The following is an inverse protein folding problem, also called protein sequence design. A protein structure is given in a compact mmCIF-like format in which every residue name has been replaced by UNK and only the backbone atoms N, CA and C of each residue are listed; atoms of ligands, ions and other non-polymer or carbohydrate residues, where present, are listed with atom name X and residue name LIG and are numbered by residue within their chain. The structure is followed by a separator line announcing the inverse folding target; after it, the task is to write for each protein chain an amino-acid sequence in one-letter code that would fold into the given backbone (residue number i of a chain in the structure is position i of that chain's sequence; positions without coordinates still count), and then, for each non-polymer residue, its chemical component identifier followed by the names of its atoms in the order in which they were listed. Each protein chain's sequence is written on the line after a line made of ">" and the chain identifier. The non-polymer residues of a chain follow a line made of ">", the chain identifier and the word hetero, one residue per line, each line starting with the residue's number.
data_IF_394247728782
#
_entry.id   IF_394247728782
#
_cell.length_a   1.000
_cell.length_b   1.000
_cell.length_c   1.000
_cell.angle_alpha   90.00
_cell.angle_beta   90.00
_cell.angle_gamma   90.00
#
_symmetry.space_group_name_H-M   'P 1'
#
loop_
_entity.id
_entity.type
_entity.pdbx_description
1 polymer ?
#
# COMPACT_ATOMS: atom_id res chain seq x y z
N UNK A 1 -5.30 15.68 -19.64
CA UNK A 1 -5.36 16.00 -19.71
C UNK A 1 -6.03 16.08 -20.14
N UNK A 2 -5.93 15.87 -20.44
CA UNK A 2 -6.59 15.86 -20.14
C UNK A 2 -7.26 15.69 -20.43
N UNK A 3 -7.81 15.96 -20.63
CA UNK A 3 -8.38 15.37 -20.68
C UNK A 3 -9.17 15.93 -21.02
N UNK A 4 -9.44 16.01 -20.26
CA UNK A 4 -9.89 15.79 -20.91
C UNK A 4 -10.97 16.60 -20.92
N UNK A 5 -10.91 16.11 -21.04
CA UNK A 5 -11.40 16.81 -20.92
C UNK A 5 -12.11 17.28 -21.62
N UNK A 6 -12.19 17.43 -22.28
CA UNK A 6 -12.30 18.20 -22.42
C UNK A 6 -12.98 18.18 -23.03
N UNK A 7 -13.15 17.61 -23.56
CA UNK A 7 -13.33 17.49 -24.63
C UNK A 7 -14.42 17.60 -25.08
N UNK A 8 -14.96 17.50 -25.30
CA UNK A 8 -16.17 17.77 -25.44
C UNK A 8 -16.77 17.96 -26.96
N UNK A 9 -16.91 16.98 -27.10
CA UNK A 9 -17.13 17.55 -28.73
C UNK A 9 -18.28 16.50 -28.92
N UNK A 10 -18.86 16.09 -29.02
CA UNK A 10 -20.01 16.14 -28.80
C UNK A 10 -20.64 15.31 -30.25
N UNK A 11 -19.95 15.41 -31.29
CA UNK A 11 -20.53 14.60 -32.49
C UNK A 11 -20.39 13.57 -32.15
N UNK A 12 -21.32 12.55 -32.94
CA UNK A 12 -20.93 11.58 -32.90
C UNK A 12 -21.16 10.59 -31.68
N UNK A 13 -22.38 11.34 -31.25
CA UNK A 13 -23.17 11.46 -29.93
C UNK A 13 -22.96 9.98 -29.27
N UNK A 14 -23.56 9.00 -29.65
CA UNK A 14 -23.16 7.75 -29.27
C UNK A 14 -22.74 7.11 -29.08
N UNK A 15 -21.62 7.18 -29.91
CA UNK A 15 -20.34 6.86 -30.23
C UNK A 15 -19.47 7.62 -28.92
N UNK A 16 -19.45 8.37 -28.73
CA UNK A 16 -18.81 9.73 -27.93
C UNK A 16 -19.48 9.06 -26.25
N UNK A 17 -20.78 9.00 -26.06
CA UNK A 17 -21.35 9.05 -24.89
C UNK A 17 -21.01 7.45 -24.21
N UNK A 18 -20.61 6.55 -25.50
CA UNK A 18 -20.09 5.05 -25.04
C UNK A 18 -18.76 5.23 -24.27
N UNK A 19 -17.90 5.58 -24.92
CA UNK A 19 -16.25 6.28 -24.83
C UNK A 19 -16.45 7.25 -23.69
N UNK A 20 -17.23 7.70 -23.28
CA UNK A 20 -17.36 8.52 -21.92
C UNK A 20 -17.66 7.80 -21.02
N UNK A 21 -18.39 6.72 -21.28
CA UNK A 21 -19.02 6.08 -19.99
C UNK A 21 -17.74 4.84 -19.23
N UNK A 22 -16.99 4.38 -20.50
CA UNK A 22 -15.99 3.95 -20.66
C UNK A 22 -14.54 4.43 -19.88
N UNK A 23 -14.49 5.57 -20.30
CA UNK A 23 -13.08 6.72 -19.57
C UNK A 23 -13.63 7.04 -18.57
N UNK A 24 -14.95 7.14 -17.92
CA UNK A 24 -15.53 7.84 -16.79
C UNK A 24 -15.17 6.68 -15.64
N UNK A 25 -15.51 5.22 -15.98
CA UNK A 25 -15.48 4.12 -15.19
C UNK A 25 -14.10 4.00 -15.02
N UNK A 26 -13.05 3.86 -16.35
CA UNK A 26 -11.48 3.68 -15.69
C UNK A 26 -10.82 4.66 -14.77
N UNK A 27 -11.06 5.98 -15.02
CA UNK A 27 -11.08 6.75 -13.89
C UNK A 27 -11.24 7.06 -12.95
N UNK A 28 -12.62 6.48 -12.42
CA UNK A 28 -13.16 6.47 -11.32
C UNK A 28 -12.39 4.89 -10.70
N UNK A 29 -12.18 4.18 -11.72
CA UNK A 29 -11.34 2.89 -10.82
C UNK A 29 -10.15 3.53 -10.54
N UNK A 30 -9.07 4.12 -11.35
CA UNK A 30 -7.88 4.88 -11.25
C UNK A 30 -8.15 5.67 -9.90
N UNK A 31 -9.06 6.26 -9.77
CA UNK A 31 -9.24 6.96 -8.57
C UNK A 31 -9.21 6.22 -7.49
N UNK A 32 -10.32 5.78 -7.29
CA UNK A 32 -10.11 4.63 -6.08
C UNK A 32 -8.61 3.85 -5.73
N UNK A 33 -8.20 3.21 -6.94
CA UNK A 33 -6.47 2.92 -6.58
C UNK A 33 -5.83 3.59 -5.75
N UNK A 34 -5.37 4.85 -6.40
CA UNK A 34 -5.04 6.28 -5.81
C UNK A 34 -5.18 6.52 -4.47
N UNK A 35 -6.73 6.44 -4.20
CA UNK A 35 -7.08 6.59 -2.22
C UNK A 35 -6.61 5.13 -1.79
N UNK A 36 -6.74 4.16 -2.41
CA UNK A 36 -6.68 2.84 -1.82
C UNK A 36 -5.04 3.25 -1.35
N UNK A 37 -3.73 3.28 -2.18
CA UNK A 37 -2.69 3.07 -2.13
C UNK A 37 -2.12 4.56 -0.91
N UNK A 38 -3.14 5.15 -1.73
CA UNK A 38 -2.12 6.69 -0.83
C UNK A 38 -3.16 6.58 0.70
N UNK A 39 -4.11 5.81 1.41
CA UNK A 39 -4.45 5.34 2.84
C UNK A 39 -3.70 4.29 3.20
N UNK A 40 -3.53 3.42 2.44
CA UNK A 40 -2.22 1.92 2.72
C UNK A 40 -0.83 2.67 3.55
N UNK A 41 -0.18 3.90 2.34
CA UNK A 41 1.23 4.20 3.09
C UNK A 41 0.87 5.56 3.75
N UNK A 42 -0.13 6.11 4.12
CA UNK A 42 -0.65 6.84 4.92
C UNK A 42 -0.32 6.25 6.47
N UNK A 43 -1.19 5.27 6.28
CA UNK A 43 -1.02 4.53 7.80
C UNK A 43 -0.15 2.84 7.89
N UNK A 44 0.81 3.44 7.04
CA UNK A 44 1.67 1.93 6.99
C UNK A 44 2.46 1.56 8.43
N UNK A 45 2.49 2.72 9.43
CA UNK A 45 3.25 2.89 10.35
C UNK A 45 2.57 2.71 11.38
N UNK A 46 0.88 2.59 11.41
CA UNK A 46 -0.21 2.32 12.47
C UNK A 46 -0.18 0.52 12.68
N UNK A 47 -0.04 0.35 13.99
CA UNK A 47 0.20 -1.30 14.38
C UNK A 47 -1.30 -1.90 14.50
N UNK A 48 -2.53 -0.83 14.22
CA UNK A 48 -3.94 -1.23 13.81
C UNK A 48 -4.46 -1.33 12.60
N UNK A 49 -3.06 -1.15 11.77
CA UNK A 49 -3.74 -1.00 10.24
C UNK A 49 -4.37 -2.34 9.42
N UNK A 50 -5.34 -2.24 9.47
CA UNK A 50 -6.54 -3.65 9.30
C UNK A 50 -6.60 -3.23 7.57
N UNK A 51 -7.49 -4.28 6.81
CA UNK A 51 -8.48 -3.83 5.70
C UNK A 51 -9.53 -3.10 6.55
N UNK A 52 -10.61 -3.85 7.26
CA UNK A 52 -11.70 -2.76 7.85
C UNK A 52 -11.03 -1.39 8.13
N UNK A 53 -9.70 -1.64 8.66
CA UNK A 53 -9.76 0.58 8.68
C UNK A 53 -9.64 0.87 8.25
N UNK A 54 -8.77 0.50 6.79
CA UNK A 54 -8.61 1.17 5.56
C UNK A 54 -10.33 1.07 4.60
N UNK A 55 -10.86 0.06 4.89
CA UNK A 55 -12.13 -0.01 4.05
C UNK A 55 -13.69 1.14 4.63
N UNK A 56 -13.63 0.50 5.95
CA UNK A 56 -14.86 0.87 6.91
C UNK A 56 -14.35 2.42 7.07
N UNK A 57 -13.34 2.71 7.72
CA UNK A 57 -13.07 4.09 8.48
C UNK A 57 -12.64 5.08 7.78
N UNK A 58 -11.62 4.77 6.22
CA UNK A 58 -11.33 5.84 5.69
C UNK A 58 -11.59 5.88 4.19
N UNK A 59 -12.40 4.69 3.93
CA UNK A 59 -12.95 4.84 2.58
C UNK A 59 -14.31 4.68 1.99
N UNK A 60 -14.43 3.94 3.31
CA UNK A 60 -15.79 3.74 3.48
C UNK A 60 -16.67 2.55 2.28
N UNK A 61 -15.81 1.51 2.38
CA UNK A 61 -15.94 0.26 0.95
C UNK A 61 -16.59 -0.92 2.14
N UNK A 62 -16.93 -1.77 1.18
CA UNK A 62 -17.06 -3.14 1.74
C UNK A 62 -15.93 -3.81 2.16
N UNK A 63 -15.53 -4.36 2.84
CA UNK A 63 -13.87 -4.86 3.71
C UNK A 63 -13.85 -5.99 2.23
N UNK A 64 -15.31 -6.66 2.11
CA UNK A 64 -14.93 -7.70 0.34
C UNK A 64 -14.71 -7.04 -0.50
N UNK A 65 -14.79 -6.79 -1.16
CA UNK A 65 -14.90 -5.76 -2.16
C UNK A 65 -13.57 -4.67 -2.34
N UNK A 66 -13.20 -4.03 -0.82
CA UNK A 66 -11.87 -3.45 -0.92
C UNK A 66 -10.62 -4.99 -0.86
N UNK A 67 -10.64 -5.84 -0.01
CA UNK A 67 -9.87 -6.84 -0.43
C UNK A 67 -9.65 -7.22 -1.84
N UNK A 68 -10.94 -7.45 -2.67
CA UNK A 68 -10.39 -8.11 -4.36
C UNK A 68 -10.20 -6.93 -4.70
N UNK A 69 -10.30 -5.19 -4.45
CA UNK A 69 -9.73 -4.70 -5.01
C UNK A 69 -8.43 -4.47 -5.27
N UNK A 70 -8.19 -4.36 -3.75
CA UNK A 70 -6.59 -4.15 -3.41
C UNK A 70 -5.53 -5.79 -3.89
N UNK A 71 -6.20 -6.80 -4.08
CA UNK A 71 -5.27 -7.78 -4.54
C UNK A 71 -5.42 -7.68 -6.43
N UNK A 72 -6.53 -6.89 -6.91
CA UNK A 72 -6.53 -6.78 -8.23
C UNK A 72 -5.47 -5.67 -8.36
N UNK A 73 -5.36 -4.96 -7.56
CA UNK A 73 -4.30 -3.63 -7.70
C UNK A 73 -3.03 -4.15 -7.66
N UNK A 74 -2.55 -5.01 -6.29
CA UNK A 74 -1.36 -5.29 -6.29
C UNK A 74 -0.87 -6.31 -6.34
N UNK A 75 -1.93 -7.35 -6.84
CA UNK A 75 -1.19 -8.58 -6.80
C UNK A 75 -1.13 -9.60 -5.99
N UNK A 76 -0.73 -9.25 -4.42
CA UNK A 76 -1.02 -9.74 -3.43
C UNK A 76 -2.36 -9.80 -2.67
N UNK A 77 -2.94 -10.23 -1.52
CA UNK A 77 -3.59 -10.17 -0.47
C UNK A 77 -2.88 -9.21 0.39
N UNK A 78 -4.03 -8.57 1.00
CA UNK A 78 -3.57 -7.41 1.69
C UNK A 78 -2.42 -7.47 3.14
N UNK A 79 -2.74 -8.33 3.95
CA UNK A 79 -2.06 -8.75 4.72
C UNK A 79 -0.18 -9.09 3.79
N UNK A 80 -0.07 -9.92 2.84
CA UNK A 80 0.87 -10.23 2.40
C UNK A 80 1.85 -9.08 2.06
N UNK A 81 1.02 -8.56 1.51
CA UNK A 81 1.22 -6.42 0.69
C UNK A 81 2.10 -6.11 2.07
N UNK A 82 0.82 -5.96 2.86
CA UNK A 82 1.88 -5.25 4.09
C UNK A 82 2.77 -5.81 4.75
N UNK A 83 2.96 -7.04 5.05
CA UNK A 83 4.10 -7.31 5.57
C UNK A 83 5.41 -7.29 4.93
N UNK A 84 5.50 -7.27 2.93
CA UNK A 84 6.58 -7.13 2.55
C UNK A 84 6.49 -5.62 2.52
N UNK A 85 5.89 -4.88 2.50
CA UNK A 85 6.02 -3.24 2.20
C UNK A 85 6.92 -3.28 3.49
N UNK A 86 6.48 -3.03 5.02
CA UNK A 86 6.76 -2.63 5.92
C UNK A 86 8.19 -3.38 6.14
N UNK A 87 8.44 -4.54 5.92
CA UNK A 87 10.01 -4.58 5.82
C UNK A 87 10.37 -4.37 4.87
N UNK A 88 10.30 -3.73 3.54
CA UNK A 88 11.20 -3.20 2.73
C UNK A 88 11.35 -1.81 3.40
N UNK A 89 10.59 -1.17 3.92
CA UNK A 89 10.93 0.22 5.04
C UNK A 89 11.72 -0.51 5.49
N UNK A 90 11.89 -1.04 6.43
CA UNK A 90 12.68 -1.71 7.48
C UNK A 90 14.28 -1.21 7.08
N UNK A 91 14.26 -2.35 5.66
CA UNK A 91 15.23 -2.41 4.83
C UNK A 91 16.13 -1.12 4.57
N UNK A 92 14.70 -0.29 3.87
CA UNK A 92 16.06 1.09 3.64
C UNK A 92 16.34 2.06 4.96
N UNK A 93 15.37 1.86 6.03
CA UNK A 93 15.48 2.94 7.15
C UNK A 93 16.95 1.95 7.90
N UNK A 94 17.16 0.83 7.46
CA UNK A 94 18.56 0.73 7.80
C UNK A 94 19.91 0.89 6.96
N UNK A 95 19.22 1.39 5.76
CA UNK A 95 20.30 1.58 4.68
C UNK A 95 20.67 3.07 4.88
N UNK A 96 19.76 3.84 5.64
CA UNK A 96 19.48 5.02 5.83
C UNK A 96 20.77 5.17 7.38
N UNK A 97 20.19 4.57 7.87
CA UNK A 97 20.82 4.63 9.37
C UNK A 97 21.12 3.31 9.80
N UNK A 98 22.17 2.91 9.00
CA UNK A 98 22.41 1.37 10.01
C UNK A 98 22.55 1.06 11.43
N UNK A 99 22.37 2.30 12.20
CA UNK A 99 22.78 2.40 13.72
C UNK A 99 21.51 2.28 14.36
N UNK A 100 20.22 2.34 13.86
CA UNK A 100 19.23 2.76 14.28
C UNK A 100 18.61 1.30 14.98
N UNK A 101 18.43 2.03 16.66
CA UNK A 101 17.88 0.46 17.12
C UNK A 101 16.75 -0.38 16.34
N UNK A 102 16.69 -1.95 16.59
CA UNK A 102 16.12 -2.53 16.12
C UNK A 102 14.18 -2.46 17.30
N UNK A 103 14.68 -1.63 18.20
CA UNK A 103 12.68 -1.44 18.85
C UNK A 103 12.43 0.30 18.01
N UNK A 104 13.00 0.98 17.50
CA UNK A 104 12.89 2.14 16.78
C UNK A 104 12.54 1.66 15.14
N UNK A 105 13.46 0.47 14.42
CA UNK A 105 13.19 0.05 13.38
C UNK A 105 11.30 -0.16 13.64
N UNK A 106 11.11 -1.45 14.38
CA UNK A 106 9.82 -2.24 14.33
C UNK A 106 8.50 -1.14 14.66
N UNK A 107 8.31 0.30 15.45
CA UNK A 107 7.83 1.26 15.51
C UNK A 107 7.52 2.06 14.82
N UNK A 108 8.62 2.33 13.95
CA UNK A 108 8.77 3.01 12.63
C UNK A 108 7.88 2.39 11.16
N UNK A 109 7.90 1.26 11.57
CA UNK A 109 7.48 0.00 10.55
C UNK A 109 5.88 -1.16 10.55
N UNK A 110 5.54 -0.29 11.55
CA UNK A 110 4.20 -0.90 12.46
C UNK A 110 4.26 -1.57 12.83
N UNK A 111 5.32 -2.35 14.00
CA UNK A 111 5.12 -3.60 14.51
C UNK A 111 5.38 -3.28 16.12
N UNK A 112 4.51 -1.93 16.19
CA UNK A 112 5.10 -1.04 17.67
C UNK A 112 6.17 -1.67 18.27
N UNK A 113 6.45 -1.82 19.14
CA UNK A 113 7.45 -1.74 19.95
C UNK A 113 8.45 -3.51 19.66
N UNK A 114 7.45 -4.11 19.55
CA UNK A 114 7.48 -5.98 18.99
C UNK A 114 8.96 -5.99 18.52
N UNK A 115 10.47 -6.06 19.29
CA UNK A 115 11.43 -6.18 18.00
C UNK A 115 11.36 -8.05 18.02
N UNK A 116 11.12 -8.83 18.93
CA UNK A 116 11.10 -10.22 18.96
C UNK A 116 10.18 -10.59 17.34
N UNK A 117 8.74 -10.14 17.21
CA UNK A 117 8.07 -10.00 15.87
C UNK A 117 8.14 -9.23 14.74
N UNK A 118 9.25 -8.10 15.11
CA UNK A 118 9.61 -7.69 14.10
C UNK A 118 10.59 -8.13 13.41
N UNK A 119 11.53 -8.66 14.14
CA UNK A 119 12.67 -9.62 13.70
C UNK A 119 12.15 -11.34 13.05
N UNK A 120 11.10 -11.84 13.46
CA UNK A 120 10.60 -12.86 13.38
C UNK A 120 10.10 -12.13 11.49
N UNK A 121 9.39 -11.38 11.51
CA UNK A 121 8.81 -11.24 9.75
C UNK A 121 9.83 -10.72 9.18
N UNK A 122 10.76 -9.81 9.86
CA UNK A 122 11.84 -9.54 8.98
C UNK A 122 12.82 -11.13 8.34
N UNK A 123 13.24 -11.81 9.01
CA UNK A 123 13.82 -13.07 8.70
C UNK A 123 13.00 -14.28 7.45
N UNK A 124 11.58 -13.51 8.06
CA UNK A 124 10.59 -14.76 7.07
C UNK A 124 10.61 -13.81 5.89
N UNK A 125 10.68 -12.39 5.49
CA UNK A 125 10.37 -12.05 4.11
C UNK A 125 12.16 -12.14 3.31
N UNK A 126 12.92 -11.79 4.43
CA UNK A 126 14.39 -11.53 3.58
C UNK A 126 15.76 -12.83 3.56
N UNK A 127 14.95 -13.81 4.92
CA UNK A 127 16.12 -15.06 5.00
C UNK A 127 16.79 -14.36 6.30
N UNK A 128 17.45 -13.51 6.64
CA UNK A 128 18.34 -12.74 7.43
C UNK A 128 17.79 -12.32 8.57
N UNK A 129 18.05 -12.26 9.59
CA UNK A 129 18.00 -11.37 10.90
C UNK A 129 18.11 -9.64 10.61
N UNK A 130 17.81 -9.29 11.22
CA UNK A 130 17.95 -7.62 11.18
C UNK A 130 19.47 -7.21 11.83
N UNK A 131 19.56 -7.95 12.74
CA UNK A 131 21.02 -7.95 13.16
C UNK A 131 22.05 -8.39 11.49
N UNK A 132 21.70 -9.78 11.17
CA UNK A 132 22.40 -10.16 10.26
C UNK A 132 22.74 -9.69 9.03
N UNK A 133 21.34 -8.52 8.48
CA UNK A 133 21.37 -7.68 7.50
C UNK A 133 22.22 -6.27 7.78
N UNK A 134 21.78 -6.02 8.82
CA UNK A 134 23.27 -4.75 9.21
C UNK A 134 24.41 -5.25 9.02
N UNK A 135 24.90 -5.85 9.60
CA UNK A 135 26.57 -6.42 9.41
C UNK A 135 26.73 -6.47 7.91
N UNK A 136 25.67 -6.98 7.30
CA UNK A 136 26.13 -6.91 5.44
C UNK A 136 25.84 -5.54 4.77
N UNK A 137 25.50 -4.74 5.96
CA UNK A 137 25.83 -2.56 5.37
C UNK A 137 26.94 -2.50 5.22
N UNK A 138 27.86 -3.11 6.22
CA UNK A 138 29.10 -2.54 6.78
C UNK A 138 30.74 -2.87 5.83
#
# INVERSE_FOLDING_TARGET
>A
EANAESFGFADAADSIALQKNCAWSEQKEEKQKREILIAFYTHLADTDLSIRMLACDCLFMNEDYFGRLFRKLTGEKFNSYLQHTRILLAQRLMQYQPEMLIQDLARLTGYAEDGQYFSKAFRKETGSSPSEYRKSLI
#
